data_IF_140658975838
#
_entry.id   IF_140658975838
#
_cell.length_a   1.000
_cell.length_b   1.000
_cell.length_c   1.000
_cell.angle_alpha   90.00
_cell.angle_beta   90.00
_cell.angle_gamma   90.00
#
_symmetry.space_group_name_H-M   'P 1'
#
loop_
_entity.id
_entity.type
_entity.pdbx_description
1 polymer ?
#
# COMPACT_ATOMS: atom_id res chain seq x y z
N UNK A 1 1.06 -25.39 -14.49
CA UNK A 1 1.42 -25.02 -13.41
C UNK A 1 2.87 -23.83 -14.01
N UNK A 2 3.38 -22.76 -13.74
CA UNK A 2 4.12 -22.38 -13.78
C UNK A 2 5.01 -22.37 -12.33
N UNK A 3 6.29 -23.51 -12.21
CA UNK A 3 7.21 -23.58 -11.12
C UNK A 3 7.42 -22.00 -11.29
N UNK A 4 8.08 -21.22 -9.60
CA UNK A 4 8.11 -20.24 -8.97
C UNK A 4 9.77 -20.54 -9.57
N UNK A 5 9.67 -20.08 -10.86
CA UNK A 5 11.15 -20.22 -11.47
C UNK A 5 12.65 -18.76 -10.32
N UNK A 6 13.03 -19.21 -9.24
CA UNK A 6 14.21 -19.22 -8.45
C UNK A 6 15.54 -18.26 -9.49
N UNK A 7 15.24 -17.96 -10.70
CA UNK A 7 15.71 -17.06 -11.34
C UNK A 7 16.29 -15.37 -10.89
N UNK A 8 15.07 -14.57 -10.38
CA UNK A 8 15.73 -13.82 -10.73
C UNK A 8 15.67 -13.01 -9.78
N UNK A 9 16.80 -11.85 -8.53
CA UNK A 9 16.93 -11.68 -7.57
C UNK A 9 16.43 -11.14 -6.69
N UNK A 10 14.92 -10.71 -7.21
CA UNK A 10 13.67 -10.16 -6.74
C UNK A 10 12.64 -10.89 -6.50
N UNK A 11 12.93 -12.31 -6.72
CA UNK A 11 11.66 -13.46 -6.64
C UNK A 11 11.87 -13.11 -5.34
N UNK A 12 10.00 -13.33 -4.38
CA UNK A 12 9.91 -13.47 -2.93
C UNK A 12 10.46 -14.66 -2.03
N UNK A 13 11.14 -14.74 -1.04
CA UNK A 13 12.11 -15.74 -0.55
C UNK A 13 10.81 -17.24 0.22
N UNK A 14 9.85 -16.76 0.10
CA UNK A 14 8.41 -17.60 0.53
C UNK A 14 8.19 -18.78 -0.81
N UNK A 15 8.10 -18.02 -1.80
CA UNK A 15 7.82 -19.09 -2.68
C UNK A 15 9.24 -20.02 -3.17
N UNK A 16 10.28 -19.12 -2.97
CA UNK A 16 11.80 -19.49 -3.21
C UNK A 16 12.17 -20.76 -2.60
N UNK A 17 11.69 -20.80 -1.31
CA UNK A 17 11.47 -21.79 -0.05
C UNK A 17 10.83 -22.86 -0.41
N UNK A 18 9.28 -22.64 -1.00
CA UNK A 18 8.15 -23.46 -1.10
C UNK A 18 8.26 -24.13 -2.15
N UNK A 19 8.41 -23.14 -3.48
CA UNK A 19 8.48 -23.44 -4.79
C UNK A 19 7.08 -23.43 -5.75
N UNK A 20 6.41 -22.54 -4.96
CA UNK A 20 4.28 -22.52 -4.83
C UNK A 20 4.90 -20.69 -4.65
N UNK A 21 3.21 -20.72 -5.29
CA UNK A 21 2.77 -19.14 -6.05
C UNK A 21 2.42 -18.86 -4.55
N UNK A 22 1.90 -17.37 -4.30
CA UNK A 22 1.89 -17.13 -2.89
C UNK A 22 0.40 -17.37 -2.95
N UNK A 23 -0.63 -17.54 -4.09
CA UNK A 23 -2.00 -18.02 -3.73
C UNK A 23 -2.08 -19.29 -3.24
N UNK A 24 -0.84 -20.66 -3.38
CA UNK A 24 -0.66 -21.42 -3.35
C UNK A 24 -0.27 -21.96 -1.84
N UNK A 25 0.38 -20.26 -1.12
CA UNK A 25 0.42 -20.95 0.24
C UNK A 25 -0.43 -21.98 1.17
N UNK A 26 0.53 -22.72 1.96
CA UNK A 26 -0.59 -23.30 3.05
C UNK A 26 -0.08 -23.00 4.26
N UNK A 27 -0.95 -23.54 5.39
CA UNK A 27 0.02 -23.60 6.71
C UNK A 27 1.33 -24.40 6.93
N UNK A 28 1.20 -25.33 5.98
CA UNK A 28 2.49 -26.33 6.27
C UNK A 28 4.02 -25.56 5.40
N UNK A 29 3.16 -25.20 4.13
CA UNK A 29 4.94 -24.45 3.71
C UNK A 29 5.39 -23.13 4.37
N UNK A 30 4.17 -22.58 5.31
CA UNK A 30 4.47 -21.50 6.17
C UNK A 30 5.81 -22.37 7.86
N UNK A 31 5.31 -23.13 8.08
CA UNK A 31 5.73 -23.94 8.60
C UNK A 31 7.03 -24.35 8.52
N UNK A 32 7.03 -25.13 7.36
CA UNK A 32 8.73 -25.17 6.39
C UNK A 32 9.11 -24.23 6.79
N UNK A 33 9.11 -23.06 6.01
CA UNK A 33 9.73 -21.72 5.72
C UNK A 33 10.10 -20.99 7.64
N UNK A 34 9.39 -21.21 8.29
CA UNK A 34 9.95 -21.49 10.03
C UNK A 34 11.20 -21.98 10.18
N UNK A 35 10.74 -23.07 10.34
CA UNK A 35 11.83 -24.00 10.55
C UNK A 35 13.31 -24.10 9.88
N UNK A 36 12.72 -23.73 8.36
CA UNK A 36 14.20 -24.13 7.54
C UNK A 36 14.82 -22.77 7.88
N UNK A 37 14.47 -21.63 8.47
CA UNK A 37 14.88 -20.14 8.42
C UNK A 37 14.92 -20.16 9.59
N UNK A 38 14.98 -20.89 10.87
CA UNK A 38 14.77 -20.40 12.09
C UNK A 38 14.48 -19.16 12.71
N UNK A 39 13.24 -18.96 12.43
CA UNK A 39 12.54 -17.75 12.70
C UNK A 39 12.13 -17.90 14.23
N UNK A 40 12.28 -17.03 14.78
CA UNK A 40 11.79 -16.59 16.05
C UNK A 40 10.88 -16.20 16.35
N UNK A 41 9.67 -15.57 15.11
CA UNK A 41 8.20 -14.98 16.07
C UNK A 41 7.55 -15.24 14.68
N UNK A 42 6.40 -15.00 14.54
CA UNK A 42 5.08 -14.57 13.61
C UNK A 42 4.93 -13.02 14.35
N UNK A 43 4.51 -12.53 12.86
CA UNK A 43 4.32 -11.01 13.35
C UNK A 43 2.89 -10.83 12.81
N UNK A 44 1.87 -10.34 13.01
CA UNK A 44 0.71 -9.78 12.49
C UNK A 44 0.60 -8.13 11.99
N UNK A 45 0.28 -7.86 10.95
CA UNK A 45 0.04 -6.49 10.80
C UNK A 45 -1.32 -6.27 10.20
N UNK A 46 -2.07 -5.48 11.00
CA UNK A 46 -3.21 -5.18 10.34
C UNK A 46 -3.45 -3.67 10.38
N UNK A 47 -4.56 -3.31 9.60
CA UNK A 47 -4.80 -1.23 9.24
C UNK A 47 -5.60 -1.55 10.18
N UNK A 48 -5.38 -0.39 10.85
CA UNK A 48 -6.20 0.97 11.44
C UNK A 48 -6.98 1.70 10.35
N UNK A 49 -7.66 2.34 11.63
CA UNK A 49 -9.01 3.42 10.79
C UNK A 49 -8.13 4.21 10.04
N UNK A 50 -7.29 4.61 10.44
CA UNK A 50 -5.95 5.73 10.26
C UNK A 50 -5.23 5.86 8.49
N UNK A 51 -5.54 4.19 8.18
CA UNK A 51 -4.79 3.52 7.33
C UNK A 51 -3.14 3.43 7.48
N UNK A 52 -2.81 3.20 9.13
CA UNK A 52 -1.45 2.61 9.51
C UNK A 52 -1.31 1.21 10.08
N UNK A 53 -0.53 0.85 9.72
CA UNK A 53 -0.39 -0.72 10.15
C UNK A 53 0.02 -0.23 11.21
N UNK A 54 -0.62 -1.20 12.04
CA UNK A 54 -0.60 -2.14 13.84
C UNK A 54 0.24 -3.29 13.49
N UNK A 55 0.95 -3.68 14.51
CA UNK A 55 1.48 -5.38 14.69
C UNK A 55 1.54 -5.72 15.60
N UNK A 56 1.52 -7.24 16.17
CA UNK A 56 1.25 -7.73 17.04
C UNK A 56 2.57 -9.05 17.08
N UNK A 57 3.59 -8.62 17.75
CA UNK A 57 4.56 -9.57 17.55
C UNK A 57 4.46 -11.34 18.38
N UNK A 58 4.18 -12.53 18.02
CA UNK A 58 4.13 -13.60 18.45
C UNK A 58 5.40 -14.32 18.84
N UNK A 59 6.09 -14.72 19.87
CA UNK A 59 7.53 -15.10 19.94
C UNK A 59 6.38 -17.26 19.39
N UNK A 60 7.56 -17.75 18.37
CA UNK A 60 7.59 -19.03 18.60
C UNK A 60 8.41 -19.68 19.37
N UNK A 61 7.99 -21.02 20.44
CA UNK A 61 8.77 -21.70 21.05
C UNK A 61 9.02 -22.94 20.27
N UNK A 62 8.08 -23.69 19.37
CA UNK A 62 7.74 -24.82 18.86
C UNK A 62 6.90 -25.35 17.98
N UNK A 63 6.76 -26.43 16.93
CA UNK A 63 5.70 -26.54 16.54
C UNK A 63 4.13 -26.50 16.28
N UNK A 64 3.49 -26.91 17.70
CA UNK A 64 2.65 -26.73 18.27
C UNK A 64 1.78 -25.28 18.01
N UNK A 65 2.45 -24.65 18.48
CA UNK A 65 2.22 -23.09 18.89
C UNK A 65 2.38 -22.21 17.36
N UNK A 66 3.24 -22.79 16.38
CA UNK A 66 3.20 -21.54 15.32
C UNK A 66 1.74 -22.42 14.48
N UNK A 67 1.52 -23.82 14.35
CA UNK A 67 0.16 -23.94 13.87
C UNK A 67 -0.74 -23.39 14.33
N UNK A 68 -0.64 -23.33 15.62
CA UNK A 68 -1.96 -22.56 16.83
C UNK A 68 -2.31 -21.34 16.15
N UNK A 69 -1.17 -20.25 16.20
CA UNK A 69 -1.10 -19.02 15.44
C UNK A 69 -1.58 -19.11 14.50
N UNK A 70 -1.10 -19.39 13.42
CA UNK A 70 -1.46 -19.67 12.23
C UNK A 70 -2.44 -20.00 11.62
N UNK A 71 -3.41 -20.78 12.82
CA UNK A 71 -4.55 -21.75 12.69
C UNK A 71 -5.93 -20.48 12.73
N UNK A 72 -5.28 -20.25 14.22
CA UNK A 72 -7.00 -19.80 14.98
C UNK A 72 -6.69 -17.76 14.97
N UNK A 73 -5.20 -17.53 14.50
CA UNK A 73 -4.89 -16.53 14.72
C UNK A 73 -4.64 -15.62 16.42
N UNK A 74 -4.85 -14.42 16.75
CA UNK A 74 -4.61 -14.06 17.88
C UNK A 74 -5.65 -13.39 18.32
N UNK A 75 -5.91 -13.52 19.88
CA UNK A 75 -7.05 -12.34 20.02
C UNK A 75 -6.56 -11.25 20.71
N UNK A 76 -7.27 -9.82 20.20
CA UNK A 76 -6.81 -8.59 20.53
C UNK A 76 -7.92 -7.85 21.00
N UNK A 77 -7.65 -6.56 22.01
CA UNK A 77 -8.56 -5.78 22.45
C UNK A 77 -9.27 -4.68 21.32
N UNK A 78 -10.56 -4.86 20.49
CA UNK A 78 -11.24 -3.99 19.69
C UNK A 78 -11.49 -2.92 20.20
N UNK A 79 -11.62 -2.88 21.20
CA UNK A 79 -12.18 -1.53 22.16
C UNK A 79 -10.49 0.05 22.29
N UNK A 80 -9.95 -1.00 22.25
CA UNK A 80 -8.76 0.18 21.76
C UNK A 80 -8.13 0.28 20.63
N UNK A 81 -8.41 -0.61 19.74
CA UNK A 81 -7.83 -0.38 18.53
C UNK A 81 -9.37 0.16 17.21
N UNK A 82 -10.11 0.36 18.04
CA UNK A 82 -11.40 1.15 17.75
C UNK A 82 -12.25 1.64 17.99
N UNK A 83 -11.85 2.82 18.90
CA UNK A 83 -12.47 3.43 19.88
C UNK A 83 -13.32 4.05 19.36
N UNK A 84 -14.63 3.68 20.09
CA UNK A 84 -15.76 4.58 19.86
C UNK A 84 -16.59 4.04 18.50
N UNK A 85 -16.31 2.76 18.00
CA UNK A 85 -16.63 1.94 17.58
C UNK A 85 -17.33 0.65 18.16
N UNK A 86 -16.38 -0.11 18.54
CA UNK A 86 -16.15 -1.27 19.86
C UNK A 86 -16.39 -0.64 20.81
N UNK A 87 -17.62 -1.81 21.35
CA UNK A 87 -18.25 -1.56 23.05
C UNK A 87 -16.74 -2.22 23.62
N UNK A 88 -16.40 -1.41 24.79
CA UNK A 88 -15.64 -2.45 25.78
C UNK A 88 -16.70 -3.74 26.49
N UNK A 89 -17.62 -3.66 26.81
CA UNK A 89 -17.76 -4.89 27.17
C UNK A 89 -18.34 -5.85 25.73
N UNK A 90 -17.48 -6.13 24.92
CA UNK A 90 -17.57 -6.81 23.54
C UNK A 90 -16.39 -6.54 22.70
N UNK A 91 -15.66 -6.54 23.12
CA UNK A 91 -14.34 -5.58 22.63
C UNK A 91 -13.05 -6.71 21.85
N UNK A 92 -13.85 -7.87 22.04
CA UNK A 92 -12.98 -9.31 21.58
C UNK A 92 -12.92 -9.26 19.91
N UNK A 93 -11.68 -9.01 19.47
CA UNK A 93 -11.33 -9.31 17.74
C UNK A 93 -10.71 -10.23 17.71
N UNK A 94 -10.81 -11.32 16.69
CA UNK A 94 -9.43 -12.03 16.46
C UNK A 94 -8.76 -11.54 15.32
N UNK A 95 -7.33 -12.13 14.96
CA UNK A 95 -6.46 -11.19 14.17
C UNK A 95 -6.23 -12.47 13.34
N UNK A 96 -6.75 -13.25 12.38
CA UNK A 96 -5.87 -14.01 11.05
C UNK A 96 -5.39 -13.60 10.38
N UNK A 97 -4.10 -14.28 10.12
CA UNK A 97 -3.03 -14.35 8.75
C UNK A 97 -3.96 -14.52 7.71
N UNK A 98 -3.47 -14.17 6.72
CA UNK A 98 -3.98 -14.47 4.97
C UNK A 98 -2.23 -14.62 4.51
N UNK A 99 -2.67 -16.48 4.59
CA UNK A 99 -0.97 -17.05 3.73
C UNK A 99 -0.64 -16.31 2.75
N UNK A 100 -1.38 -15.93 1.65
CA UNK A 100 -0.68 -15.83 0.31
C UNK A 100 -0.10 -14.22 0.67
N UNK A 101 -0.52 -13.26 1.65
CA UNK A 101 0.42 -11.97 1.79
C UNK A 101 1.56 -12.49 2.75
N UNK A 102 1.95 -13.76 3.46
CA UNK A 102 3.09 -13.75 3.73
C UNK A 102 4.56 -13.10 3.51
N UNK A 103 5.19 -12.71 4.01
CA UNK A 103 6.88 -12.17 3.56
C UNK A 103 7.92 -12.52 4.95
N UNK A 104 8.66 -12.43 4.32
CA UNK A 104 9.79 -12.89 5.30
C UNK A 104 10.05 -10.85 5.72
N UNK A 105 10.32 -10.41 7.21
CA UNK A 105 10.39 -9.11 7.60
C UNK A 105 11.95 -8.47 6.90
N UNK A 106 11.83 -7.21 6.20
CA UNK A 106 13.15 -6.57 5.61
C UNK A 106 13.31 -5.75 6.71
N UNK A 107 12.66 -5.56 8.06
CA UNK A 107 13.65 -5.17 9.08
C UNK A 107 13.57 -5.90 10.02
N UNK A 108 13.54 -7.36 10.68
CA UNK A 108 13.70 -8.09 11.47
C UNK A 108 14.03 -9.70 10.42
N UNK A 109 15.10 -10.00 10.43
CA UNK A 109 15.76 -11.37 10.19
C UNK A 109 15.15 -12.13 10.39
N UNK A 110 14.13 -12.24 11.96
CA UNK A 110 13.87 -13.61 12.90
C UNK A 110 12.34 -13.65 12.30
N UNK A 111 11.42 -12.84 11.82
CA UNK A 111 10.14 -12.71 11.83
C UNK A 111 9.57 -13.01 9.96
N UNK A 112 8.56 -13.78 10.46
CA UNK A 112 7.88 -14.45 9.23
C UNK A 112 6.68 -13.40 9.55
N UNK A 113 6.08 -12.56 8.85
CA UNK A 113 4.89 -11.66 8.69
C UNK A 113 3.82 -11.98 7.59
N UNK A 114 2.96 -11.29 8.12
CA UNK A 114 1.70 -11.31 7.52
C UNK A 114 0.75 -9.95 7.39
N UNK A 115 0.02 -9.82 6.37
CA UNK A 115 -1.18 -9.03 6.70
C UNK A 115 -2.25 -9.73 7.23
N UNK A 116 -3.23 -9.48 8.24
CA UNK A 116 -4.30 -10.33 8.83
C UNK A 116 -5.39 -9.23 8.56
N UNK A 117 -6.89 -10.17 8.60
CA UNK A 117 -8.07 -10.02 8.62
C UNK A 117 -8.23 -9.69 10.48
N UNK A 118 -9.26 -8.88 10.57
CA UNK A 118 -10.43 -9.16 11.61
C UNK A 118 -11.62 -9.77 11.90
N UNK A 119 -11.48 -10.73 12.91
CA UNK A 119 -12.76 -11.51 13.21
C UNK A 119 -13.33 -10.88 14.28
N UNK A 120 -14.77 -10.88 14.56
CA UNK A 120 -15.61 -10.81 15.51
C UNK A 120 -15.53 -12.21 16.45
N UNK A 121 -15.67 -11.89 17.52
CA UNK A 121 -16.21 -13.21 18.78
C UNK A 121 -16.73 -14.30 17.78
N UNK A 122 -17.44 -14.31 17.13
CA UNK A 122 -18.75 -15.03 16.38
C UNK A 122 -18.00 -15.70 15.13
N UNK A 123 -16.52 -15.41 14.95
CA UNK A 123 -15.92 -16.13 13.85
C UNK A 123 -15.86 -15.39 12.45
N UNK A 124 -17.03 -14.40 12.11
CA UNK A 124 -17.59 -13.53 11.12
C UNK A 124 -16.49 -12.43 11.17
N UNK A 125 -16.11 -12.01 9.89
CA UNK A 125 -15.61 -11.24 9.55
C UNK A 125 -16.27 -9.60 9.83
N UNK A 126 -15.34 -8.93 10.64
CA UNK A 126 -15.51 -7.85 11.83
C UNK A 126 -16.28 -6.47 10.04
N UNK A 127 -17.32 -6.17 10.22
CA UNK A 127 -18.44 -5.36 9.55
C UNK A 127 -17.90 -3.91 9.32
N UNK A 128 -16.14 -3.56 10.21
CA UNK A 128 -16.45 -2.16 10.22
C UNK A 128 -15.01 -2.06 10.09
N UNK A 129 -13.89 -2.83 10.02
CA UNK A 129 -12.67 -2.84 9.76
C UNK A 129 -12.76 -2.12 8.12
N UNK A 130 -11.52 -1.94 7.42
CA UNK A 130 -11.50 -1.34 6.31
C UNK A 130 -11.68 -1.89 4.75
N UNK A 131 -10.34 -2.82 5.74
CA UNK A 131 -10.31 -4.17 4.89
C UNK A 131 -11.16 -4.83 4.18
N UNK A 132 -12.52 -5.36 5.60
CA UNK A 132 -13.59 -6.45 5.44
C UNK A 132 -14.18 -5.44 4.88
N UNK A 133 -14.68 -4.08 4.67
CA UNK A 133 -15.58 -3.33 3.85
C UNK A 133 -14.86 -3.58 2.16
N UNK A 134 -13.63 -3.22 1.82
CA UNK A 134 -13.41 -3.63 0.58
C UNK A 134 -13.94 -4.86 0.03
N UNK A 135 -13.52 -5.96 1.08
CA UNK A 135 -13.90 -7.36 0.73
C UNK A 135 -15.27 -7.22 0.34
N UNK A 136 -15.84 -6.85 0.83
CA UNK A 136 -17.48 -7.06 0.99
C UNK A 136 -18.10 -6.22 -0.37
N UNK A 137 -17.87 -5.11 -0.23
CA UNK A 137 -17.45 -3.90 -1.87
C UNK A 137 -17.15 -4.91 -2.71
N UNK A 138 -15.71 -5.83 -3.09
CA UNK A 138 -15.56 -6.10 -4.29
C UNK A 138 -16.37 -7.75 -4.54
N UNK A 139 -17.01 -8.17 -3.17
CA UNK A 139 -17.73 -9.43 -3.69
C UNK A 139 -19.04 -9.00 -3.94
N UNK A 140 -19.69 -7.82 -3.76
CA UNK A 140 -20.70 -7.42 -3.77
C UNK A 140 -20.88 -7.12 -5.40
N UNK A 141 -19.95 -6.69 -5.49
CA UNK A 141 -19.85 -6.23 -7.09
C UNK A 141 -19.30 -7.26 -8.28
N UNK A 142 -19.04 -8.59 -7.85
CA UNK A 142 -18.87 -9.47 -9.05
C UNK A 142 -20.11 -10.18 -8.70
N UNK A 143 -20.60 -10.34 -7.57
CA UNK A 143 -21.96 -11.01 -7.50
C UNK A 143 -23.21 -10.30 -8.62
N UNK A 144 -23.15 -8.99 -8.62
CA UNK A 144 -24.01 -7.88 -8.82
C UNK A 144 -23.96 -7.62 -10.86
N UNK A 145 -22.21 -7.88 -11.01
CA UNK A 145 -21.92 -7.59 -12.20
C UNK A 145 -21.29 -8.93 -13.37
N UNK A 146 -20.86 -10.08 -12.30
CA UNK A 146 -19.62 -10.75 -13.18
C UNK A 146 -19.19 -10.48 -13.51
N UNK A 147 -18.25 -9.29 -12.90
CA UNK A 147 -16.60 -8.69 -12.71
C UNK A 147 -15.77 -8.71 -11.63
N UNK A 148 -14.75 -8.72 -12.10
CA UNK A 148 -13.31 -8.70 -11.10
C UNK A 148 -13.19 -7.17 -11.48
N UNK A 149 -13.14 -6.39 -9.95
CA UNK A 149 -12.37 -4.87 -9.81
C UNK A 149 -11.05 -5.31 -9.64
N UNK A 150 -10.28 -4.54 -10.70
CA UNK A 150 -9.00 -4.56 -10.82
C UNK A 150 -8.44 -3.21 -10.08
N UNK A 151 -7.18 -2.87 -9.47
CA UNK A 151 -6.62 -1.82 -9.25
C UNK A 151 -4.91 -1.73 -9.02
N UNK A 152 -4.72 -0.59 -9.02
CA UNK A 152 -3.34 -0.05 -8.74
C UNK A 152 -3.27 1.00 -8.08
N UNK A 153 -2.45 1.66 -7.41
CA UNK A 153 -1.96 2.98 -6.57
C UNK A 153 -1.21 3.31 -7.59
N UNK A 154 -0.42 4.42 -7.90
CA UNK A 154 0.00 5.34 -7.58
C UNK A 154 0.69 6.11 -6.51
N UNK A 155 1.76 5.91 -5.60
CA UNK A 155 2.11 6.16 -4.31
C UNK A 155 2.94 7.36 -4.48
N UNK A 156 2.17 8.83 -4.58
CA UNK A 156 3.40 10.19 -4.48
C UNK A 156 3.89 10.42 -3.16
N UNK A 157 5.13 10.27 -2.47
CA UNK A 157 5.01 11.15 -1.13
C UNK A 157 6.88 11.75 -1.64
N UNK A 158 7.32 12.45 -0.42
CA UNK A 158 8.29 13.17 -0.23
C UNK A 158 9.00 12.49 0.85
N UNK A 159 10.47 12.68 0.12
CA UNK A 159 11.33 12.07 1.29
C UNK A 159 12.36 13.44 1.59
N UNK A 160 12.28 13.49 3.04
CA UNK A 160 12.41 14.88 3.78
C UNK A 160 14.36 14.59 4.30
N UNK A 161 15.20 15.18 3.98
CA UNK A 161 16.22 15.06 3.82
C UNK A 161 16.95 16.51 5.26
N UNK A 162 18.53 16.04 5.92
CA UNK A 162 19.06 17.08 6.11
C UNK A 162 19.89 17.79 4.76
N UNK A 163 19.30 19.56 5.38
CA UNK A 163 20.13 20.11 4.22
C UNK A 163 21.67 19.63 3.90
N UNK A 164 21.95 19.84 2.51
CA UNK A 164 23.19 19.51 2.27
C UNK A 164 23.64 20.80 0.82
N UNK A 165 24.98 20.72 1.15
CA UNK A 165 25.85 21.62 -0.06
C UNK A 165 25.23 21.19 -1.07
N UNK A 166 24.31 21.66 -2.16
CA UNK A 166 24.43 21.08 -2.93
C UNK A 166 25.21 21.46 -4.42
N UNK A 167 25.73 20.86 -4.96
CA UNK A 167 26.48 21.52 -5.91
C UNK A 167 26.18 20.78 -7.58
N UNK A 168 24.68 20.51 -7.23
CA UNK A 168 23.93 20.37 -8.74
C UNK A 168 22.29 20.37 -8.17
N UNK A 169 21.82 21.78 -8.00
CA UNK A 169 20.53 22.21 -7.48
C UNK A 169 19.74 21.99 -8.71
N UNK A 170 18.68 21.02 -8.40
CA UNK A 170 17.15 20.95 -8.94
C UNK A 170 16.76 22.16 -9.30
N UNK A 171 16.21 22.88 -10.12
CA UNK A 171 15.59 24.36 -9.93
C UNK A 171 13.94 23.90 -9.71
N UNK A 172 13.10 24.74 -8.61
CA UNK A 172 11.62 24.37 -8.19
C UNK A 172 11.06 23.73 -9.27
N UNK A 173 10.42 22.60 -9.25
CA UNK A 173 9.14 22.17 -9.80
C UNK A 173 9.91 21.53 -11.34
N UNK A 174 11.09 21.11 -11.34
CA UNK A 174 12.01 20.65 -12.32
C UNK A 174 12.67 19.28 -11.63
N UNK A 175 12.08 18.40 -10.87
CA UNK A 175 12.59 17.16 -10.44
C UNK A 175 11.97 15.73 -11.56
N UNK A 176 10.86 15.69 -11.90
CA UNK A 176 10.98 14.92 -12.55
C UNK A 176 11.84 14.12 -13.52
N UNK A 177 11.63 12.67 -13.14
CA UNK A 177 12.68 11.60 -13.29
C UNK A 177 13.96 12.17 -13.61
N UNK A 178 14.54 13.24 -12.55
CA UNK A 178 15.72 13.56 -12.35
C UNK A 178 16.80 12.14 -11.57
N UNK A 179 18.01 12.48 -11.80
CA UNK A 179 18.95 11.44 -11.89
C UNK A 179 19.75 12.10 -10.42
N UNK A 180 20.28 10.99 -10.31
CA UNK A 180 22.02 11.57 -9.04
C UNK A 180 22.81 11.96 -10.37
N UNK A 181 23.55 12.71 -10.21
CA UNK A 181 23.98 13.89 -8.31
C UNK A 181 23.11 14.48 -8.10
N UNK A 182 21.70 15.06 -9.08
CA UNK A 182 21.11 15.66 -8.98
C UNK A 182 20.29 15.74 -7.84
N UNK A 183 19.52 14.38 -7.82
CA UNK A 183 18.20 14.04 -6.82
C UNK A 183 19.67 13.04 -5.52
N UNK A 184 19.23 13.07 -4.66
CA UNK A 184 19.69 12.93 -3.47
C UNK A 184 19.10 11.45 -2.45
N UNK A 185 17.94 11.17 -2.65
CA UNK A 185 17.48 10.45 -2.69
C UNK A 185 17.19 9.09 -3.09
N UNK A 186 17.94 9.11 -4.61
CA UNK A 186 18.00 7.63 -5.21
C UNK A 186 18.05 6.37 -4.49
N UNK A 187 19.54 6.32 -3.51
CA UNK A 187 19.66 5.09 -3.03
C UNK A 187 18.69 4.38 -1.99
N UNK A 188 18.00 5.45 -1.48
CA UNK A 188 16.66 5.10 0.11
C UNK A 188 15.44 4.66 -1.38
N UNK A 189 15.09 5.21 -2.39
CA UNK A 189 14.16 5.04 -2.78
C UNK A 189 14.84 3.72 -3.57
N UNK A 190 15.91 3.17 -4.26
CA UNK A 190 15.97 1.92 -4.55
C UNK A 190 15.50 0.77 -3.65
N UNK A 191 16.26 0.73 -2.10
CA UNK A 191 16.19 0.01 -1.08
C UNK A 191 14.19 0.12 -0.70
N UNK A 192 13.62 1.15 -1.17
CA UNK A 192 11.67 1.06 -1.19
C UNK A 192 11.70 -0.07 -2.01
N UNK A 193 12.05 0.06 -3.24
CA UNK A 193 11.56 -0.59 -4.31
C UNK A 193 12.15 -2.14 -4.25
N UNK A 194 13.22 -2.15 -4.07
CA UNK A 194 13.71 -3.82 -3.23
C UNK A 194 12.84 -4.59 -2.44
N UNK A 195 12.53 -3.46 -1.65
CA UNK A 195 11.79 -4.77 -0.02
C UNK A 195 10.40 -5.08 -1.05
N UNK A 196 9.81 -3.76 -1.38
CA UNK A 196 9.01 -3.73 -1.79
C UNK A 196 8.16 -4.55 -3.28
N UNK A 197 8.98 -4.84 -4.25
CA UNK A 197 9.15 -5.79 -5.37
C UNK A 197 9.16 -7.49 -4.82
N UNK A 198 10.38 -7.40 -3.75
CA UNK A 198 10.27 -8.83 -3.16
C UNK A 198 9.44 -9.50 -2.30
N UNK A 199 8.41 -8.68 -1.94
CA UNK A 199 7.94 -8.71 -0.79
C UNK A 199 6.32 -9.32 -1.97
N UNK A 200 6.14 -8.13 -2.35
CA UNK A 200 4.18 -7.94 -3.57
C UNK A 200 4.85 -8.55 -5.05
N UNK A 201 5.84 -8.57 -5.70
CA UNK A 201 5.74 -8.89 -6.81
C UNK A 201 5.11 -8.00 -8.07
N UNK A 202 4.60 -6.74 -7.18
CA UNK A 202 3.94 -5.97 -8.03
C UNK A 202 4.33 -4.31 -8.06
N UNK A 203 5.53 -4.16 -8.03
CA UNK A 203 5.79 -3.24 -8.18
C UNK A 203 6.38 -2.86 -9.80
N UNK A 204 5.93 -1.73 -10.36
CA UNK A 204 6.10 -1.61 -11.61
C UNK A 204 7.22 -1.05 -12.28
N UNK A 205 7.20 0.73 -11.64
CA UNK A 205 8.26 1.27 -11.39
C UNK A 205 8.39 2.38 -10.21
N UNK A 206 9.15 2.95 -10.37
CA UNK A 206 9.42 4.02 -9.23
C UNK A 206 10.38 5.39 -10.30
N UNK A 207 9.86 6.61 -9.92
CA UNK A 207 11.10 7.78 -10.32
C UNK A 207 10.98 9.05 -9.39
N UNK A 208 11.76 9.91 -9.37
CA UNK A 208 11.44 11.34 -9.34
C UNK A 208 10.13 11.94 -9.44
N UNK A 209 9.34 12.79 -8.79
CA UNK A 209 8.54 13.51 -9.30
C UNK A 209 8.67 15.29 -9.49
N UNK A 210 7.66 16.12 -9.65
CA UNK A 210 8.59 17.67 -9.85
C UNK A 210 9.04 18.33 -8.33
N UNK A 211 8.03 17.54 -7.62
CA UNK A 211 8.18 18.50 -6.11
C UNK A 211 10.42 18.33 -5.53
N UNK A 212 9.98 19.42 -5.64
CA UNK A 212 11.46 19.37 -4.68
C UNK A 212 11.21 20.93 -3.84
N UNK A 213 11.53 20.94 -2.72
CA UNK A 213 11.12 21.65 -1.50
C UNK A 213 13.46 21.75 -0.61
N UNK A 214 13.73 23.34 -1.21
CA UNK A 214 14.77 23.52 -0.38
C UNK A 214 15.07 23.12 0.90
N UNK A 215 13.64 23.81 1.44
CA UNK A 215 13.86 24.67 2.90
C UNK A 215 12.01 24.28 3.19
N UNK A 216 11.92 23.09 3.95
CA UNK A 216 10.59 22.90 4.61
C UNK A 216 10.17 23.63 5.68
N UNK A 217 8.86 24.25 5.78
CA UNK A 217 8.53 25.33 6.25
C UNK A 217 7.76 23.94 7.43
N UNK A 218 7.57 24.58 8.30
CA UNK A 218 7.17 23.44 9.28
C UNK A 218 7.24 24.24 10.81
N UNK A 219 6.14 23.65 12.35
CA UNK A 219 6.11 24.06 12.81
C UNK A 219 7.15 22.51 14.27
N UNK A 220 7.01 21.49 13.25
CA UNK A 220 7.31 20.15 13.89
C UNK A 220 9.28 20.76 13.60
N UNK A 221 9.83 20.66 14.96
CA UNK A 221 11.74 20.92 14.67
C UNK A 221 12.17 19.75 13.58
N UNK A 222 11.90 18.95 14.00
CA UNK A 222 12.21 17.24 12.83
C UNK A 222 11.96 17.52 11.39
N UNK A 223 11.13 18.19 11.00
CA UNK A 223 11.11 18.15 9.64
C UNK A 223 11.42 19.58 9.22
N UNK A 224 11.35 20.48 10.20
CA UNK A 224 11.51 22.04 9.77
C UNK A 224 13.09 22.26 9.28
N UNK A 225 13.18 23.16 7.91
CA UNK A 225 14.58 23.14 7.61
C UNK A 225 15.05 22.33 6.43
N UNK A 226 14.46 20.81 6.54
CA UNK A 226 14.91 20.11 6.06
C UNK A 226 14.42 20.16 4.34
N UNK A 227 15.45 19.66 3.58
CA UNK A 227 15.37 19.24 2.24
C UNK A 227 14.22 18.37 1.55
N UNK A 228 13.06 18.65 0.66
CA UNK A 228 12.26 17.36 0.50
C UNK A 228 12.34 16.93 -1.20
N UNK A 229 12.83 15.88 -1.56
CA UNK A 229 12.44 15.21 -3.29
C UNK A 229 11.09 14.44 -2.88
N UNK A 230 10.08 15.14 -4.25
CA UNK A 230 8.94 14.12 -4.50
C UNK A 230 9.45 12.87 -5.33
N UNK A 231 8.73 11.45 -4.73
CA UNK A 231 8.97 10.53 -5.63
C UNK A 231 7.82 9.69 -5.68
N UNK A 232 7.77 9.02 -6.48
CA UNK A 232 6.41 8.21 -6.88
C UNK A 232 6.98 6.57 -7.08
N UNK A 233 6.24 5.63 -6.42
CA UNK A 233 6.21 4.26 -6.95
C UNK A 233 4.56 3.61 -7.55
N UNK A 234 4.85 3.27 -8.37
CA UNK A 234 3.80 2.56 -9.14
C UNK A 234 3.61 0.79 -9.67
N UNK A 235 2.58 0.66 -9.04
CA UNK A 235 2.20 -0.66 -8.95
C UNK A 235 1.82 -1.23 -10.25
N UNK A 236 1.82 -2.85 -10.60
CA UNK A 236 1.81 -3.37 -11.16
C UNK A 236 -0.27 -3.76 -10.79
N UNK A 237 -1.66 -3.71 -12.21
CA UNK A 237 -2.65 -4.26 -11.33
C UNK A 237 -2.87 -5.41 -10.84
N UNK A 238 -3.92 -5.48 -9.73
CA UNK A 238 -4.07 -6.59 -8.89
C UNK A 238 -5.65 -6.28 -8.55
N UNK A 239 -6.68 -7.76 -7.98
CA UNK A 239 -7.75 -7.74 -7.67
C UNK A 239 -7.82 -6.51 -6.33
N UNK A 240 -8.99 -5.94 -6.77
CA UNK A 240 -8.82 -4.83 -5.63
C UNK A 240 -8.72 -4.74 -3.80
N UNK A 241 -9.15 -6.00 -3.47
CA UNK A 241 -8.70 -6.50 -1.97
C UNK A 241 -7.30 -6.69 -2.17
N UNK A 242 -6.66 -7.00 -3.11
CA UNK A 242 -4.52 -6.73 -2.99
C UNK A 242 -4.29 -5.88 -3.13
N UNK A 243 -4.40 -4.76 -3.85
CA UNK A 243 -4.90 -3.41 -4.04
C UNK A 243 -4.43 -3.10 -2.77
N UNK A 244 -4.92 -2.56 -2.15
CA UNK A 244 -5.32 -2.07 -0.48
C UNK A 244 -4.89 -2.47 0.42
N UNK A 245 -4.43 -3.90 0.52
CA UNK A 245 -2.96 -4.48 0.85
C UNK A 245 -1.72 -4.09 0.64
N UNK A 246 -1.52 -3.96 -0.71
CA UNK A 246 -0.38 -3.58 -1.25
C UNK A 246 0.24 -2.38 -0.85
N UNK A 247 -0.96 -1.30 -1.23
CA UNK A 247 -0.67 -0.08 -0.29
C UNK A 247 -0.35 0.57 0.87
N UNK A 248 -1.19 -0.39 2.07
CA UNK A 248 -0.67 0.07 2.94
C UNK A 248 0.38 -0.27 4.02
N UNK A 249 0.90 -1.89 3.02
CA UNK A 249 2.18 -2.66 3.42
C UNK A 249 3.15 -1.71 2.46
N UNK A 250 3.03 -1.13 1.38
CA UNK A 250 3.95 0.24 0.89
C UNK A 250 4.44 1.21 1.56
N UNK A 251 3.20 1.86 2.45
CA UNK A 251 3.49 3.04 2.72
C UNK A 251 4.35 2.85 4.39
N UNK A 252 4.12 1.81 4.68
CA UNK A 252 4.85 1.30 6.17
C UNK A 252 6.25 0.95 5.71
N UNK A 253 6.38 0.09 4.45
CA UNK A 253 7.95 -0.27 4.34
C UNK A 253 8.84 1.43 3.97
N UNK A 254 7.87 2.04 3.04
CA UNK A 254 8.43 3.46 2.91
C UNK A 254 9.23 3.55 4.14
N UNK A 255 8.14 3.84 4.92
CA UNK A 255 8.54 4.72 6.36
C UNK A 255 9.74 4.22 7.11
N UNK A 256 9.89 2.94 7.11
CA UNK A 256 10.64 2.44 7.47
C UNK A 256 11.90 2.17 7.20
N UNK A 257 12.04 2.20 5.76
CA UNK A 257 12.83 2.12 5.00
C UNK A 257 13.85 4.12 5.53
N UNK A 258 12.75 5.25 5.32
CA UNK A 258 13.24 6.20 5.38
C UNK A 258 14.00 6.65 7.08
N UNK A 259 13.21 5.92 7.65
CA UNK A 259 13.42 6.19 9.18
C UNK A 259 14.34 5.11 9.13
N UNK A 260 15.28 4.39 8.53
CA UNK A 260 16.45 3.99 8.86
C UNK A 260 17.63 4.48 8.33
N UNK A 261 17.51 5.45 7.44
CA UNK A 261 18.00 6.09 6.47
C UNK A 261 18.16 7.92 7.18
N UNK A 262 17.79 7.86 8.53
CA UNK A 262 17.53 9.19 9.27
C UNK A 262 16.93 9.94 8.27
N UNK A 263 16.28 9.65 7.25
CA UNK A 263 15.17 10.74 6.61
C UNK A 263 13.44 10.34 6.83
N UNK A 264 12.76 11.52 6.52
CA UNK A 264 11.35 11.32 6.88
C UNK A 264 10.43 11.24 5.20
N UNK A 265 9.63 10.38 5.31
CA UNK A 265 8.62 10.07 4.45
C UNK A 265 7.38 10.44 4.67
N UNK A 266 6.98 11.54 3.90
CA UNK A 266 5.46 11.73 3.95
C UNK A 266 4.70 11.76 3.45
N UNK A 267 3.45 11.33 3.26
CA UNK A 267 2.11 10.93 2.51
C UNK A 267 1.25 12.45 2.46
N UNK A 268 1.71 13.37 3.74
CA UNK A 268 1.29 14.42 3.46
C UNK A 268 -0.06 15.22 1.82
N UNK A 269 -1.07 15.26 1.96
CA UNK A 269 -1.58 15.77 0.72
C UNK A 269 -0.86 17.05 -0.27
N UNK A 270 -0.14 18.12 0.73
CA UNK A 270 0.44 19.54 0.43
C UNK A 270 0.89 19.74 1.61
N UNK A 271 2.44 19.76 1.31
CA UNK A 271 3.53 20.19 2.47
C UNK A 271 3.61 21.80 2.58
N UNK A 272 3.84 22.42 1.18
CA UNK A 272 3.25 23.93 0.92
C UNK A 272 2.63 24.33 -0.39
N UNK A 273 1.95 25.50 0.24
CA UNK A 273 1.05 26.21 -0.96
C UNK A 273 2.23 26.33 -2.31
N UNK A 274 1.75 26.42 -3.87
CA UNK A 274 2.73 26.75 -4.83
C UNK A 274 3.67 25.89 -5.03
N UNK A 275 3.87 24.86 -4.71
CA UNK A 275 4.48 23.10 -4.77
C UNK A 275 3.88 22.23 -4.97
N UNK A 276 4.59 21.46 -5.72
CA UNK A 276 3.29 20.19 -6.35
C UNK A 276 2.59 19.05 -4.84
N UNK A 277 2.09 18.74 -5.26
CA UNK A 277 1.34 18.41 -4.14
C UNK A 277 1.04 16.49 -4.00
N UNK A 278 0.96 15.53 -3.28
CA UNK A 278 0.91 14.56 -2.99
C UNK A 278 0.40 13.82 -3.42
N UNK A 279 -0.12 12.97 -4.41
CA UNK A 279 -1.22 12.16 -5.42
C UNK A 279 -1.14 10.75 -4.86
N UNK A 280 -2.06 10.51 -5.02
CA UNK A 280 -2.22 8.82 -4.69
C UNK A 280 -3.74 8.48 -5.75
N UNK A 281 -2.91 8.16 -7.15
CA UNK A 281 -4.03 7.81 -8.26
C UNK A 281 -4.60 6.52 -8.34
N UNK A 282 -5.57 6.55 -8.48
CA UNK A 282 -6.00 4.84 -8.61
C UNK A 282 -6.44 4.49 -9.94
N UNK A 283 -5.52 3.80 -10.61
CA UNK A 283 -6.24 2.93 -12.15
C UNK A 283 -7.23 1.84 -11.70
N UNK A 284 -7.88 1.52 -12.32
CA UNK A 284 -9.39 0.40 -12.04
C UNK A 284 -9.29 0.43 -14.05
N UNK A 285 -9.63 -1.40 -13.57
CA UNK A 285 -10.11 -1.86 -14.29
C UNK A 285 -11.06 -3.26 -14.40
N UNK A 286 -11.85 -3.43 -15.18
CA UNK A 286 -12.89 -4.64 -14.37
C UNK A 286 -12.47 -5.84 -15.53
N UNK A 287 -12.36 -6.86 -14.95
CA UNK A 287 -11.73 -8.42 -15.76
C UNK A 287 -13.09 -8.78 -15.52
N UNK A 288 -13.43 -10.19 -16.51
CA UNK A 288 -13.84 -10.79 -16.87
C UNK A 288 -13.15 -12.27 -17.81
N UNK A 289 -13.16 -13.01 -16.64
CA UNK A 289 -12.63 -14.41 -17.44
C UNK A 289 -10.78 -14.10 -17.34
N UNK A 290 -10.29 -13.40 -16.91
CA UNK A 290 -8.60 -12.95 -16.04
C UNK A 290 -8.21 -11.79 -17.86
N UNK A 291 -9.17 -11.60 -18.44
CA UNK A 291 -9.05 -10.48 -19.44
C UNK A 291 -9.30 -8.82 -18.81
N UNK A 292 -8.94 -7.95 -19.31
CA UNK A 292 -9.62 -6.45 -19.17
C UNK A 292 -10.55 -5.89 -20.31
N UNK A 293 -11.62 -5.90 -19.89
CA UNK A 293 -13.01 -5.90 -20.73
C UNK A 293 -13.16 -4.08 -20.45
N UNK A 294 -12.05 -3.26 -20.64
CA UNK A 294 -12.14 -1.68 -20.68
C UNK A 294 -12.22 -1.13 -21.95
N UNK A 295 -11.31 -2.30 -22.79
CA UNK A 295 -11.33 -1.71 -24.53
C UNK A 295 -12.38 -2.42 -25.21
N UNK A 296 -13.09 -1.86 -26.38
CA UNK A 296 -13.62 -2.64 -27.07
C UNK A 296 -12.55 -3.22 -28.64
N UNK A 297 -12.82 -3.90 -29.06
CA UNK A 297 -12.02 -4.46 -30.20
C UNK A 297 -11.13 -3.34 -30.93
N UNK A 298 -11.58 -2.42 -31.16
CA UNK A 298 -10.85 -1.40 -31.99
C UNK A 298 -10.39 -0.17 -30.95
N UNK A 299 -10.08 -0.92 -29.68
CA UNK A 299 -9.44 0.45 -28.82
C UNK A 299 -10.20 1.42 -28.40
N UNK A 300 -11.74 1.49 -29.13
CA UNK A 300 -12.08 2.26 -28.23
C UNK A 300 -12.97 1.77 -26.41
N UNK A 301 -13.19 2.73 -26.33
CA UNK A 301 -13.95 2.54 -24.58
C UNK A 301 -15.14 1.54 -24.50
N UNK A 302 -14.76 0.44 -24.03
CA UNK A 302 -15.92 -0.32 -23.82
C UNK A 302 -17.07 0.60 -23.11
N UNK A 303 -18.98 -0.39 -23.71
CA UNK A 303 -19.69 -0.05 -22.61
C UNK A 303 -19.36 0.08 -21.46
N UNK A 304 -18.69 -1.03 -20.38
CA UNK A 304 -18.73 -1.49 -19.58
C UNK A 304 -17.60 0.10 -18.56
N UNK A 305 -16.87 0.42 -19.37
CA UNK A 305 -15.86 1.31 -19.27
C UNK A 305 -16.63 2.49 -18.77
N UNK A 306 -17.92 2.73 -20.08
CA UNK A 306 -18.50 4.13 -20.18
C UNK A 306 -19.31 4.20 -19.09
N UNK A 307 -19.77 3.13 -18.56
CA UNK A 307 -20.83 2.84 -17.22
C UNK A 307 -20.19 3.36 -15.94
N UNK A 308 -18.39 2.66 -15.59
CA UNK A 308 -17.97 2.95 -14.70
C UNK A 308 -17.13 4.44 -14.81
N UNK A 309 -17.23 5.04 -15.42
CA UNK A 309 -16.87 6.41 -15.87
C UNK A 309 -18.17 7.56 -15.44
N UNK A 310 -19.17 6.69 -16.06
CA UNK A 310 -20.81 7.93 -15.65
C UNK A 310 -21.37 7.51 -14.10
N UNK A 311 -20.22 6.37 -13.44
CA UNK A 311 -21.02 6.15 -11.98
C UNK A 311 -19.65 6.66 -11.20
N UNK A 312 -18.26 6.86 -11.81
CA UNK A 312 -17.15 8.07 -10.61
C UNK A 312 -17.95 9.01 -10.71
N UNK A 313 -18.53 10.08 -12.45
CA UNK A 313 -18.84 10.97 -12.24
C UNK A 313 -20.09 11.63 -11.39
N UNK A 314 -21.02 10.27 -11.39
CA UNK A 314 -22.20 10.58 -10.49
C UNK A 314 -22.09 10.69 -9.23
N UNK A 315 -20.91 10.24 -8.68
CA UNK A 315 -20.85 9.51 -6.75
C UNK A 315 -19.40 10.54 -6.53
N UNK A 316 -19.43 11.65 -7.65
CA UNK A 316 -17.73 12.59 -7.31
C UNK A 316 -17.89 12.63 -6.05
N UNK A 317 -19.18 13.80 -5.80
CA UNK A 317 -18.79 14.61 -3.91
C UNK A 317 -18.57 13.64 -3.11
N UNK A 318 -19.16 12.28 -3.06
CA UNK A 318 -18.54 11.54 -2.32
C UNK A 318 -17.45 10.88 -2.23
N UNK A 319 -16.78 10.19 -3.49
CA UNK A 319 -15.49 10.16 -3.82
C UNK A 319 -14.47 10.97 -2.86
N UNK A 320 -14.93 12.61 -3.48
CA UNK A 320 -13.99 13.65 -3.00
C UNK A 320 -14.16 14.03 -0.87
N UNK A 321 -15.12 13.26 -0.64
CA UNK A 321 -15.61 13.45 0.98
C UNK A 321 -14.56 12.22 1.46
N UNK A 322 -14.40 11.07 0.98
CA UNK A 322 -13.76 9.82 0.98
C UNK A 322 -12.61 10.02 0.48
N UNK A 323 -11.89 10.33 -0.43
CA UNK A 323 -10.36 10.33 -0.91
C UNK A 323 -10.20 11.97 -0.20
N UNK A 324 -10.28 12.67 0.30
CA UNK A 324 -9.65 14.12 1.30
C UNK A 324 -9.98 13.74 2.42
N UNK A 325 -9.70 13.24 3.35
CA UNK A 325 -9.85 13.28 4.59
C UNK A 325 -9.33 14.04 5.59
N UNK A 326 -8.23 14.90 4.83
CA UNK A 326 -7.44 15.65 5.98
C UNK A 326 -7.75 16.88 5.19
N UNK A 327 -7.82 17.86 6.03
CA UNK A 327 -7.46 19.45 5.59
C UNK A 327 -6.93 19.80 4.50
N UNK A 328 -5.44 19.47 4.31
CA UNK A 328 -4.46 19.66 3.70
C UNK A 328 -4.75 19.34 2.14
N UNK A 329 -5.44 18.07 2.44
CA UNK A 329 -6.05 17.51 1.13
C UNK A 329 -6.41 18.46 0.14
N UNK A 330 -7.09 19.39 0.49
CA UNK A 330 -7.99 20.16 0.30
C UNK A 330 -7.25 21.53 -0.03
N UNK A 331 -5.99 21.98 -0.22
CA UNK A 331 -4.96 22.84 -0.53
C UNK A 331 -4.42 22.13 -1.80
N UNK A 332 -4.77 20.97 -2.25
CA UNK A 332 -4.28 20.86 -3.39
C UNK A 332 -5.40 21.28 -4.70
N UNK A 333 -6.36 21.43 -4.43
CA UNK A 333 -7.50 21.78 -5.43
C UNK A 333 -8.02 23.01 -5.63
N UNK A 334 -6.96 23.60 -5.98
CA UNK A 334 -6.21 25.13 -6.57
C UNK A 334 -6.08 25.29 -8.37
N UNK A 335 -6.47 26.22 -8.84
CA UNK A 335 -6.29 26.06 -10.55
C UNK A 335 -5.00 26.45 -10.64
N UNK A 336 -4.77 26.29 -11.85
CA UNK A 336 -3.05 25.96 -12.54
C UNK A 336 -2.19 25.33 -11.71
N UNK A 337 -2.98 24.68 -10.87
CA UNK A 337 -1.70 23.65 -10.47
C UNK A 337 -2.10 21.70 -10.47
N UNK A 338 -1.46 20.67 -10.56
CA UNK A 338 -1.25 19.94 -11.22
C UNK A 338 -2.66 18.97 -10.24
N UNK A 339 -3.49 18.89 -9.95
CA UNK A 339 -4.73 18.85 -9.16
C UNK A 339 -6.16 19.16 -9.95
N UNK A 340 -6.93 18.56 -9.87
CA UNK A 340 -8.41 18.57 -10.61
C UNK A 340 -8.90 19.42 -9.65
N UNK A 341 -9.68 20.90 -10.18
CA UNK A 341 -10.50 21.44 -10.14
C UNK A 341 -12.01 21.64 -10.29
N UNK A 342 -12.16 20.52 -11.26
CA UNK A 342 -13.76 19.84 -11.49
C UNK A 342 -13.68 18.49 -11.98
N UNK A 343 -14.62 18.07 -12.02
CA UNK A 343 -14.79 16.85 -12.61
C UNK A 343 -15.18 16.48 -13.76
N UNK A 344 -14.39 16.07 -14.24
CA UNK A 344 -14.39 15.98 -16.02
C UNK A 344 -13.62 14.67 -16.00
N UNK A 345 -13.62 13.98 -17.25
CA UNK A 345 -13.32 12.92 -18.13
C UNK A 345 -13.12 13.00 -19.46
N UNK A 346 -12.13 12.30 -19.69
CA UNK A 346 -11.41 12.57 -21.48
C UNK A 346 -11.30 11.15 -21.73
N UNK A 347 -11.70 11.14 -23.22
CA UNK A 347 -11.21 9.40 -23.58
C UNK A 347 -9.49 9.59 -24.55
N UNK A 348 -9.11 10.61 -24.29
CA UNK A 348 -7.30 10.97 -24.61
C UNK A 348 -6.80 11.00 -23.44
N UNK A 349 -7.02 11.23 -22.32
CA UNK A 349 -6.19 11.31 -20.58
C UNK A 349 -6.47 10.17 -20.23
#
# INVERSE_FOLDING_TARGET
MVKCENKFALTNPICAITGKERHELTREDLIQVIEEKGLERITFHYTALDGKIKELRIPVANRKQAEMVLTEGERVDGSSLFKGIVDAGKSDLYVIPVYKSAFLSPFDDKSLDFICRFLTADGELAPFTPDNILAKAAKLHRENTGFELYGLGELEFYILSNPENNLYPIPKQKGYHASAPYVKSGEVLNEMVHHLTKITGHVKYAHHEVGVLDNVQSDFAEVRGRRGEQVEIEFLPTPIEETGDIVVLAKWIIRNVAYRHGFVATFVPKLEVGHAGTGMHFHIALMKEGKNIMLGKKGELSKEAKMVIGGLCRYAPSLTAYGNTVSASYLRLVPNQEAPTKVCWSEMN
#
